data_IF_038602236127
#
_entry.id   IF_038602236127
#
_cell.length_a   1.000
_cell.length_b   1.000
_cell.length_c   1.000
_cell.angle_alpha   90.00
_cell.angle_beta   90.00
_cell.angle_gamma   90.00
#
_symmetry.space_group_name_H-M   'P 1'
#
loop_
_entity.id
_entity.type
_entity.pdbx_description
1 polymer ?
#
# COMPACT_ATOMS: atom_id res chain seq x y z
N UNK A 1 7.55 19.32 9.92
CA UNK A 1 7.81 19.31 8.28
C UNK A 1 7.33 20.65 7.42
N UNK A 2 8.21 21.62 7.32
CA UNK A 2 7.78 23.16 6.93
C UNK A 2 8.31 22.99 5.52
N UNK A 3 8.15 22.24 4.36
CA UNK A 3 8.26 21.99 3.08
C UNK A 3 7.62 21.05 2.55
N UNK A 4 6.55 20.12 3.08
CA UNK A 4 5.85 19.17 2.20
C UNK A 4 4.93 19.59 1.10
N UNK A 5 4.74 19.10 0.42
CA UNK A 5 4.39 19.48 -0.80
C UNK A 5 3.40 18.19 -1.42
N UNK A 6 2.39 17.66 -0.90
CA UNK A 6 1.73 16.42 -1.43
C UNK A 6 2.10 16.16 -2.99
N UNK A 7 2.22 14.97 -3.79
CA UNK A 7 1.99 14.79 -4.89
C UNK A 7 0.54 14.79 -5.54
N UNK A 8 0.46 14.53 -7.17
CA UNK A 8 -0.74 14.90 -7.26
C UNK A 8 -2.19 13.89 -6.91
N UNK A 9 -1.74 12.67 -7.01
CA UNK A 9 -2.43 11.34 -6.38
C UNK A 9 -2.37 11.72 -4.97
N UNK A 10 -1.37 11.98 -3.97
CA UNK A 10 -1.56 12.07 -2.39
C UNK A 10 -2.26 13.23 -2.22
N UNK A 11 -3.11 14.28 -3.33
CA UNK A 11 -3.84 15.55 -2.59
C UNK A 11 -5.21 15.20 -3.15
N UNK A 12 -5.24 13.83 -4.04
CA UNK A 12 -6.76 13.60 -4.58
C UNK A 12 -7.26 12.89 -3.13
N UNK A 13 -6.09 11.84 -2.65
CA UNK A 13 -6.63 11.03 -1.20
C UNK A 13 -6.87 12.34 -0.54
N UNK A 14 -5.78 13.17 0.40
CA UNK A 14 -6.02 14.54 0.93
C UNK A 14 -7.24 14.70 1.21
N UNK A 15 -7.88 15.49 0.00
CA UNK A 15 -8.91 15.77 -0.38
C UNK A 15 -10.20 15.21 0.25
N UNK A 16 -10.23 13.99 -0.38
CA UNK A 16 -11.19 13.20 -0.41
C UNK A 16 -11.67 12.96 0.94
N UNK A 17 -10.57 12.75 2.06
CA UNK A 17 -10.50 12.79 3.96
C UNK A 17 -11.19 14.36 4.03
N UNK A 18 -10.21 15.29 3.68
CA UNK A 18 -10.47 16.47 4.32
C UNK A 18 -12.13 16.83 4.67
N UNK A 19 -12.47 16.42 3.45
CA UNK A 19 -14.30 16.88 2.92
C UNK A 19 -15.04 16.27 3.66
N UNK A 20 -14.70 14.76 4.15
CA UNK A 20 -15.18 13.90 5.41
C UNK A 20 -14.95 13.89 6.66
N UNK A 21 -14.10 14.90 6.93
CA UNK A 21 -13.37 15.18 8.20
C UNK A 21 -12.64 13.88 8.84
N UNK A 22 -11.79 13.21 8.19
CA UNK A 22 -11.38 12.26 8.44
C UNK A 22 -9.97 12.42 8.97
N UNK A 23 -9.70 12.39 10.15
CA UNK A 23 -8.47 12.80 10.90
C UNK A 23 -7.73 11.42 11.69
N UNK A 24 -8.07 10.69 11.79
CA UNK A 24 -6.95 9.55 11.94
C UNK A 24 -7.11 8.05 11.71
N UNK A 25 -6.54 7.27 11.34
CA UNK A 25 -6.43 5.89 10.89
C UNK A 25 -7.34 4.98 10.92
N UNK A 26 -8.24 5.16 12.02
CA UNK A 26 -9.12 4.10 12.40
C UNK A 26 -10.37 4.19 11.89
N UNK A 27 -10.65 6.05 11.24
CA UNK A 27 -11.79 6.60 10.36
C UNK A 27 -11.37 6.14 9.10
N UNK A 28 -10.57 5.42 8.59
CA UNK A 28 -10.18 5.16 7.05
C UNK A 28 -11.12 4.07 7.11
N UNK A 29 -12.78 4.12 6.31
CA UNK A 29 -13.17 2.90 5.92
C UNK A 29 -13.50 3.17 4.10
N UNK A 30 -12.45 2.15 3.70
CA UNK A 30 -12.68 1.91 1.86
C UNK A 30 -14.05 1.35 1.57
N UNK A 31 -14.54 0.65 2.49
CA UNK A 31 -15.99 0.03 1.62
C UNK A 31 -17.12 1.22 1.72
N UNK A 32 -16.84 2.03 2.46
CA UNK A 32 -17.48 3.04 2.16
C UNK A 32 -17.43 4.49 1.36
N UNK A 33 -16.18 4.05 1.06
CA UNK A 33 -14.89 5.10 -0.03
C UNK A 33 -15.67 4.18 -1.82
N UNK A 34 -15.58 3.43 -1.55
CA UNK A 34 -15.72 2.59 -2.79
C UNK A 34 -17.65 2.19 -2.91
N UNK A 35 -18.97 2.50 -2.27
CA UNK A 35 -19.56 2.83 -1.89
C UNK A 35 -20.22 3.96 -2.80
N UNK A 36 -19.75 5.13 -1.94
CA UNK A 36 -19.89 6.29 -2.78
C UNK A 36 -19.26 6.67 -4.07
N UNK A 37 -18.00 6.01 -4.23
CA UNK A 37 -18.06 5.79 -5.55
C UNK A 37 -18.94 4.90 -6.83
N UNK A 38 -19.81 4.73 -6.22
CA UNK A 38 -20.85 3.27 -7.37
C UNK A 38 -19.92 1.95 -7.16
N UNK A 39 -19.05 1.93 -6.75
CA UNK A 39 -18.24 0.38 -6.84
C UNK A 39 -18.62 -0.63 -5.77
N UNK A 40 -18.93 -1.92 -6.13
CA UNK A 40 -19.18 -2.62 -5.43
C UNK A 40 -18.27 -3.55 -5.09
N UNK A 41 -18.41 -4.18 -4.18
CA UNK A 41 -16.97 -5.18 -3.13
C UNK A 41 -17.63 -6.85 -2.83
N UNK A 42 -16.61 -7.20 -3.30
CA UNK A 42 -17.45 -8.51 -3.02
C UNK A 42 -16.35 -9.15 -2.45
N UNK A 43 -16.05 -9.68 -1.01
CA UNK A 43 -15.39 -10.90 -0.50
C UNK A 43 -15.38 -12.26 -0.91
N UNK A 44 -14.64 -12.71 -2.08
CA UNK A 44 -14.99 -14.54 -2.45
C UNK A 44 -13.38 -15.27 -2.81
N UNK A 45 -13.34 -16.06 -2.58
CA UNK A 45 -12.45 -17.07 -2.36
C UNK A 45 -11.75 -16.93 -4.11
N UNK A 46 -11.68 -15.64 -4.60
CA UNK A 46 -10.92 -15.95 -6.13
C UNK A 46 -10.12 -14.57 -5.83
N UNK A 47 -8.55 -14.47 -6.72
CA UNK A 47 -7.64 -13.58 -6.34
C UNK A 47 -8.54 -12.18 -6.76
N UNK A 48 -7.75 -11.38 -6.40
CA UNK A 48 -8.23 -9.71 -5.83
C UNK A 48 -7.99 -9.30 -7.35
N UNK A 49 -8.82 -8.96 -7.92
CA UNK A 49 -8.74 -7.79 -9.14
C UNK A 49 -10.61 -6.84 -9.12
N UNK A 50 -10.47 -6.20 -9.91
CA UNK A 50 -11.64 -5.16 -10.31
C UNK A 50 -11.80 -5.55 -12.30
N UNK A 51 -13.30 -5.32 -12.34
CA UNK A 51 -13.60 -5.26 -13.59
C UNK A 51 -14.72 -4.27 -13.41
N UNK A 52 -14.61 -3.64 -14.98
CA UNK A 52 -16.03 -2.71 -15.61
C UNK A 52 -17.34 -3.85 -15.82
N UNK A 53 -18.28 -3.66 -15.10
CA UNK A 53 -19.58 -4.37 -15.94
C UNK A 53 -20.40 -3.62 -17.19
N UNK A 54 -20.98 -2.93 -17.16
CA UNK A 54 -21.77 -1.78 -18.15
C UNK A 54 -21.67 -0.79 -17.31
N UNK A 55 -21.97 0.29 -18.59
CA UNK A 55 -22.65 1.79 -17.90
C UNK A 55 -21.86 2.21 -16.47
N UNK A 56 -20.34 2.29 -17.13
CA UNK A 56 -19.25 2.74 -15.82
C UNK A 56 -19.82 2.20 -14.36
N UNK A 57 -20.03 0.91 -14.26
CA UNK A 57 -20.84 0.08 -12.96
C UNK A 57 -18.98 -0.54 -12.86
N UNK A 58 -18.77 -0.58 -11.35
CA UNK A 58 -17.26 -1.19 -11.28
C UNK A 58 -17.49 -2.07 -10.12
N UNK A 59 -16.78 -2.87 -10.32
CA UNK A 59 -16.77 -4.48 -9.14
C UNK A 59 -15.25 -4.53 -8.54
N UNK A 60 -15.44 -4.74 -7.59
CA UNK A 60 -14.24 -5.14 -6.82
C UNK A 60 -13.86 -6.70 -6.87
N UNK A 61 -13.57 -7.54 -6.54
CA UNK A 61 -12.87 -8.78 -6.05
C UNK A 61 -12.25 -8.92 -5.51
N UNK A 62 -12.16 -9.65 -3.67
CA UNK A 62 -11.11 -9.37 -2.75
C UNK A 62 -11.22 -11.03 -2.47
N UNK A 63 -9.74 -10.99 -2.27
CA UNK A 63 -9.82 -12.91 -1.96
C UNK A 63 -9.61 -12.49 -0.54
N UNK A 64 -10.95 -12.97 -0.26
CA UNK A 64 -11.56 -13.52 1.28
C UNK A 64 -10.72 -14.77 1.84
N UNK A 65 -9.81 -15.77 1.49
CA UNK A 65 -8.66 -16.41 1.94
C UNK A 65 -7.35 -15.68 2.27
N UNK A 66 -6.98 -14.74 2.20
CA UNK A 66 -5.95 -13.83 2.28
C UNK A 66 -6.23 -13.17 4.05
N UNK A 67 -5.05 -13.32 4.74
CA UNK A 67 -5.05 -12.36 5.90
C UNK A 67 -6.39 -10.75 5.89
N UNK A 68 -6.98 -10.43 6.97
CA UNK A 68 -7.54 -9.22 7.01
C UNK A 68 -7.23 -7.95 6.64
N UNK A 69 -5.62 -7.97 7.21
CA UNK A 69 -5.00 -6.52 6.67
C UNK A 69 -4.44 -7.13 5.69
N UNK A 70 -4.39 -8.08 4.94
CA UNK A 70 -4.03 -7.77 3.57
C UNK A 70 -5.05 -7.54 2.58
N UNK A 71 -6.46 -8.44 3.02
CA UNK A 71 -7.73 -7.81 2.38
C UNK A 71 -7.72 -6.29 2.33
N UNK A 72 -7.27 -5.72 3.25
CA UNK A 72 -7.34 -4.33 3.51
C UNK A 72 -6.20 -3.58 2.09
N UNK A 73 -5.42 -3.99 2.13
CA UNK A 73 -4.67 -3.64 1.48
C UNK A 73 -5.00 -4.08 -0.16
N UNK A 74 -5.43 -5.22 -0.76
CA UNK A 74 -5.99 -5.78 -1.60
C UNK A 74 -7.36 -4.78 -2.27
N UNK A 75 -8.26 -4.26 -1.54
CA UNK A 75 -9.14 -3.33 -1.73
C UNK A 75 -8.64 -2.04 -2.04
N UNK A 76 -7.44 -1.54 -1.24
CA UNK A 76 -7.26 -0.68 -1.25
C UNK A 76 -6.02 -0.16 -2.63
N UNK A 77 -5.80 -0.98 -3.53
CA UNK A 77 -4.98 -1.35 -4.35
C UNK A 77 -6.12 -1.30 -5.65
N UNK A 78 -7.21 -2.43 -5.81
CA UNK A 78 -8.11 -2.94 -6.30
C UNK A 78 -9.00 -0.95 -6.55
N UNK A 79 -9.20 -0.57 -5.65
CA UNK A 79 -9.90 0.43 -5.39
C UNK A 79 -8.68 1.85 -6.60
N UNK A 80 -7.85 1.81 -6.27
CA UNK A 80 -6.81 2.70 -6.72
C UNK A 80 -6.95 2.66 -8.37
N UNK A 81 -7.05 1.36 -8.99
CA UNK A 81 -7.27 1.04 -9.94
C UNK A 81 -8.29 1.68 -10.95
N UNK A 82 -9.17 1.46 -10.12
CA UNK A 82 -10.86 1.94 -10.46
C UNK A 82 -11.28 3.60 -10.55
N UNK A 83 -10.44 4.07 -9.06
CA UNK A 83 -10.32 6.14 -9.27
C UNK A 83 -9.61 6.39 -10.27
N UNK A 84 -8.17 6.10 -10.82
CA UNK A 84 -7.32 6.55 -10.79
C UNK A 84 -7.52 6.14 -12.69
N UNK A 85 -7.87 4.73 -13.16
CA UNK A 85 -7.57 4.39 -14.41
C UNK A 85 -9.05 4.14 -14.98
N UNK A 86 -9.06 4.76 -16.54
CA UNK A 86 -10.53 4.49 -17.40
C UNK A 86 -9.91 3.37 -18.53
N UNK A 87 -10.43 1.72 -18.67
CA UNK A 87 -10.00 1.58 -19.81
C UNK A 87 -9.52 0.12 -19.40
N UNK A 88 -9.71 -0.66 -20.59
CA UNK A 88 -9.05 -2.63 -20.47
C UNK A 88 -7.78 -2.44 -20.37
N UNK A 89 -7.32 -3.02 -18.95
CA UNK A 89 -6.00 -3.55 -19.27
C UNK A 89 -5.38 -4.37 -20.35
N UNK A 90 -6.11 -4.80 -20.65
CA UNK A 90 -5.84 -6.25 -21.63
C UNK A 90 -5.17 -5.63 -23.16
N UNK A 91 -5.53 -4.57 -23.35
CA UNK A 91 -5.33 -3.61 -23.89
C UNK A 91 -3.43 -2.83 -24.40
N UNK A 92 -3.62 -2.71 -23.12
CA UNK A 92 -2.37 -1.56 -22.95
C UNK A 92 -0.81 -2.24 -23.28
N UNK A 93 0.03 -1.63 -23.13
CA UNK A 93 1.37 -2.00 -23.71
C UNK A 93 1.63 -2.36 -21.92
N UNK A 94 2.82 -3.13 -22.14
CA UNK A 94 3.33 -3.76 -21.03
C UNK A 94 4.16 -2.76 -20.06
N UNK A 95 4.70 -1.53 -20.57
CA UNK A 95 4.99 -0.76 -19.56
C UNK A 95 3.58 0.56 -19.25
N UNK A 96 2.62 0.59 -20.00
CA UNK A 96 1.38 0.97 -19.02
C UNK A 96 1.13 0.35 -18.19
N UNK A 97 0.84 -0.80 -18.76
CA UNK A 97 0.47 -1.46 -17.02
C UNK A 97 1.40 -1.55 -15.86
N UNK A 98 2.56 -1.83 -16.31
CA UNK A 98 3.41 -1.62 -15.17
C UNK A 98 3.46 -0.46 -14.64
N UNK A 99 3.21 1.04 -15.67
CA UNK A 99 2.68 2.23 -14.65
C UNK A 99 1.60 2.12 -13.85
N UNK A 100 0.67 1.59 -14.46
CA UNK A 100 -0.87 1.74 -13.23
C UNK A 100 -0.59 0.84 -12.41
N UNK A 101 -0.18 -0.21 -12.31
CA UNK A 101 0.44 -1.14 -10.97
C UNK A 101 0.65 -0.33 -10.25
N UNK A 102 2.02 0.59 -10.27
CA UNK A 102 2.67 1.49 -9.35
C UNK A 102 2.02 2.33 -8.73
N UNK A 103 1.17 3.19 -10.16
CA UNK A 103 0.26 4.26 -9.31
C UNK A 103 -0.70 3.74 -8.72
N UNK A 104 -1.55 2.07 -8.45
CA UNK A 104 -2.47 1.77 -7.75
C UNK A 104 -1.78 1.30 -6.69
N UNK A 105 -0.72 0.93 -6.45
CA UNK A 105 0.30 0.65 -5.72
C UNK A 105 0.59 1.93 -4.41
N UNK A 106 0.83 2.89 -4.91
CA UNK A 106 0.52 4.47 -4.46
C UNK A 106 -0.95 4.92 -4.08
N UNK A 107 -1.50 4.73 -4.77
CA UNK A 107 -2.96 5.23 -4.27
C UNK A 107 -3.06 4.08 -2.87
N UNK A 108 -2.89 2.93 -2.93
CA UNK A 108 -3.02 2.21 -2.00
C UNK A 108 -2.37 2.30 -0.23
N UNK A 109 -0.99 2.71 -0.33
CA UNK A 109 -0.28 3.63 0.45
C UNK A 109 -0.80 4.70 1.06
N UNK A 110 -0.99 5.73 0.18
CA UNK A 110 -1.66 7.27 0.38
C UNK A 110 -3.11 7.10 1.31
N UNK A 111 -3.86 6.26 0.31
CA UNK A 111 -5.21 5.83 1.16
C UNK A 111 -5.00 5.20 2.89
N UNK A 112 -4.25 4.38 2.68
CA UNK A 112 -4.24 3.42 3.70
C UNK A 112 -3.48 4.38 5.31
N UNK A 113 -2.67 4.81 4.54
CA UNK A 113 -1.14 5.52 5.60
C UNK A 113 -1.14 6.79 4.95
N UNK A 114 -1.48 7.90 5.05
CA UNK A 114 -1.51 9.12 4.71
C UNK A 114 -0.28 9.76 5.26
N UNK A 115 0.26 10.60 4.93
CA UNK A 115 1.86 11.36 5.09
C UNK A 115 1.41 12.36 6.11
N UNK A 116 -0.06 13.26 6.13
CA UNK A 116 -0.60 14.26 7.44
C UNK A 116 -0.73 13.28 8.81
N UNK A 117 -1.03 11.67 8.43
CA UNK A 117 -1.37 10.82 9.53
C UNK A 117 -0.05 10.44 10.14
N UNK A 118 0.43 9.77 9.75
CA UNK A 118 1.92 9.24 9.67
C UNK A 118 2.52 10.51 10.58
N UNK A 119 2.88 11.66 10.42
CA UNK A 119 3.71 12.47 10.68
C UNK A 119 2.97 12.68 12.16
N UNK A 120 1.56 12.90 12.17
CA UNK A 120 0.64 12.85 14.10
C UNK A 120 1.70 12.06 14.48
N UNK A 121 1.39 10.76 14.11
CA UNK A 121 1.91 9.18 15.40
C UNK A 121 3.31 8.61 15.03
N UNK A 122 4.30 9.04 14.08
CA UNK A 122 5.99 9.07 14.37
C UNK A 122 6.41 9.34 15.66
N UNK A 123 6.71 8.69 16.23
CA UNK A 123 7.26 8.45 17.73
C UNK A 123 8.82 9.01 17.25
N UNK A 124 9.30 10.11 18.29
CA UNK A 124 10.90 10.56 18.04
C UNK A 124 11.66 9.57 19.04
N UNK A 125 12.79 9.45 18.70
CA UNK A 125 13.78 8.19 19.63
C UNK A 125 13.74 6.85 19.70
N UNK A 126 13.10 6.53 18.80
CA UNK A 126 12.94 5.22 18.91
C UNK A 126 13.60 4.21 17.22
N UNK A 127 13.59 3.06 17.83
CA UNK A 127 14.45 2.42 16.35
C UNK A 127 13.18 2.08 15.26
N UNK A 128 13.88 2.14 13.79
CA UNK A 128 12.94 1.90 12.69
C UNK A 128 12.32 0.73 12.93
N UNK A 129 12.56 -0.48 13.48
CA UNK A 129 12.01 -1.82 13.25
C UNK A 129 10.68 -1.00 14.42
N UNK A 130 10.75 -0.46 15.26
CA UNK A 130 9.94 -0.20 16.39
C UNK A 130 8.50 0.60 15.99
N UNK A 131 9.43 1.54 15.19
CA UNK A 131 8.49 2.58 13.93
C UNK A 131 7.42 1.75 13.42
N UNK A 132 7.66 1.07 12.40
CA UNK A 132 7.54 0.32 11.34
C UNK A 132 6.02 -0.58 12.11
N UNK A 133 6.52 -1.17 13.14
CA UNK A 133 5.39 -2.19 14.02
C UNK A 133 4.63 -1.53 14.55
N UNK A 134 4.73 -0.22 15.05
CA UNK A 134 3.79 0.71 16.10
C UNK A 134 2.73 1.16 14.95
N UNK A 135 3.38 2.08 13.56
CA UNK A 135 2.30 2.57 12.63
C UNK A 135 1.66 1.33 12.05
N UNK A 136 2.40 0.15 12.04
CA UNK A 136 1.90 -0.75 10.99
C UNK A 136 0.11 -1.51 11.89
N UNK A 137 0.90 -1.66 13.34
CA UNK A 137 -0.81 -1.66 14.17
C UNK A 137 -2.08 -0.14 14.21
N UNK A 138 -1.46 0.80 14.39
CA UNK A 138 -2.15 2.33 14.26
C UNK A 138 -2.51 2.19 12.94
N UNK A 139 -2.39 2.10 11.57
CA UNK A 139 -2.83 2.13 10.58
C UNK A 139 -3.55 0.56 10.13
N UNK A 140 -3.72 -0.01 11.05
CA UNK A 140 -4.41 -1.70 10.83
C UNK A 140 -3.76 -1.97 9.21
N UNK A 141 -2.53 -1.84 8.98
CA UNK A 141 -1.77 -2.65 7.69
C UNK A 141 -0.54 -3.75 7.99
N UNK A 142 -0.69 -4.47 6.98
CA UNK A 142 0.70 -5.71 7.29
C UNK A 142 1.96 -4.37 7.75
N UNK A 143 3.20 -5.04 8.36
CA UNK A 143 4.31 -4.78 8.68
C UNK A 143 5.34 -4.05 7.35
N UNK A 144 5.39 -5.32 6.40
CA UNK A 144 6.16 -5.09 5.66
C UNK A 144 5.19 -3.71 4.43
N UNK A 145 3.94 -3.53 4.38
CA UNK A 145 3.25 -2.44 3.93
C UNK A 145 3.88 -1.26 4.25
N UNK A 146 3.31 -0.87 6.11
CA UNK A 146 4.27 0.15 6.52
C UNK A 146 5.68 0.47 6.06
N UNK A 147 6.93 -0.49 6.42
CA UNK A 147 7.91 -0.46 6.13
C UNK A 147 8.15 -0.09 4.79
N UNK A 148 7.55 -0.14 3.56
CA UNK A 148 7.48 -0.02 2.64
C UNK A 148 6.79 1.58 2.37
N UNK A 149 5.81 2.06 3.06
CA UNK A 149 5.05 2.94 2.61
C UNK A 149 6.52 4.29 3.39
N UNK A 150 6.94 3.73 4.86
CA UNK A 150 7.75 4.61 5.56
C UNK A 150 9.21 5.32 4.78
N UNK A 151 9.40 4.27 4.13
CA UNK A 151 10.81 4.09 3.20
C UNK A 151 10.18 4.95 2.27
N UNK A 152 9.41 4.89 1.38
CA UNK A 152 8.73 6.15 0.15
C UNK A 152 8.62 7.37 0.95
N UNK A 153 8.03 7.87 2.00
CA UNK A 153 8.32 9.10 2.70
C UNK A 153 9.78 9.09 3.27
N UNK A 154 10.32 8.86 3.78
CA UNK A 154 11.89 8.95 3.99
C UNK A 154 12.68 8.82 2.52
N UNK A 155 12.67 8.59 1.57
CA UNK A 155 13.15 8.61 0.24
C UNK A 155 12.90 10.10 -0.79
N UNK A 156 11.17 10.61 -0.21
CA UNK A 156 10.79 12.00 -0.43
C UNK A 156 11.52 13.14 0.39
N UNK A 157 11.55 12.80 1.39
CA UNK A 157 12.33 13.62 2.65
C UNK A 157 13.71 13.86 2.55
N UNK A 158 14.49 12.30 2.11
CA UNK A 158 16.14 12.41 1.70
C UNK A 158 15.93 12.97 0.13
N UNK A 159 15.27 12.78 -0.62
CA UNK A 159 15.37 13.66 -2.02
C UNK A 159 15.70 15.26 -2.09
N UNK A 160 15.43 15.91 -0.85
CA UNK A 160 15.74 16.98 -0.85
C UNK A 160 16.75 17.46 0.41
N UNK A 161 17.67 16.26 0.92
CA UNK A 161 18.57 16.32 1.66
C UNK A 161 19.78 15.63 1.23
N UNK A 162 20.36 14.92 0.09
CA UNK A 162 21.28 14.57 -0.89
C UNK A 162 21.76 13.47 -0.14
N UNK A 163 20.81 12.44 0.72
CA UNK A 163 21.79 11.01 1.74
C UNK A 163 21.30 10.14 0.96
N UNK A 164 22.19 8.92 1.03
CA UNK A 164 22.30 7.71 0.54
C UNK A 164 21.14 7.14 1.55
N UNK A 165 20.24 6.06 0.77
CA UNK A 165 19.58 4.72 0.89
C UNK A 165 19.97 4.31 2.43
N UNK A 166 19.07 3.90 2.93
CA UNK A 166 19.77 2.88 3.93
C UNK A 166 19.52 1.41 3.46
N UNK A 167 20.45 0.72 3.52
CA UNK A 167 20.76 -0.76 2.75
C UNK A 167 19.72 -1.67 3.03
N UNK A 168 18.96 -2.14 2.69
CA UNK A 168 18.30 -3.69 1.83
C UNK A 168 19.26 -4.87 2.61
N UNK A 169 18.28 -5.09 3.85
CA UNK A 169 18.67 -6.12 4.61
C UNK A 169 18.49 -7.11 3.59
N UNK A 170 19.39 -8.16 2.91
CA UNK A 170 18.99 -8.97 2.16
C UNK A 170 19.39 -10.38 3.07
N UNK A 171 17.96 -11.02 3.22
CA UNK A 171 17.86 -12.48 3.80
C UNK A 171 19.09 -13.00 3.18
N UNK A 172 19.54 -13.68 4.05
CA UNK A 172 20.81 -15.04 3.42
C UNK A 172 19.51 -16.25 3.11
N UNK A 173 19.68 -17.02 1.44
CA UNK A 173 18.85 -17.56 1.22
C UNK A 173 18.15 -18.94 2.51
N UNK A 174 19.01 -19.52 3.13
CA UNK A 174 19.04 -20.29 4.33
C UNK A 174 18.37 -20.13 5.27
N UNK A 175 17.40 -18.56 5.59
CA UNK A 175 16.32 -18.89 6.86
C UNK A 175 15.29 -19.56 6.94
N UNK A 176 15.38 -20.79 7.22
CA UNK A 176 14.05 -21.37 7.26
C UNK A 176 13.17 -21.30 7.98
N UNK A 177 13.44 -20.52 9.18
CA UNK A 177 12.48 -19.72 10.48
C UNK A 177 11.68 -18.26 10.21
N UNK A 178 10.72 -18.94 9.20
CA UNK A 178 9.95 -17.41 9.08
C UNK A 178 8.13 -18.17 9.10
N UNK A 179 7.59 -17.25 9.26
CA UNK A 179 5.75 -17.47 9.01
C UNK A 179 5.83 -17.30 7.57
N UNK A 180 5.36 -16.35 7.22
CA UNK A 180 5.45 -16.30 5.60
C UNK A 180 6.02 -15.61 5.25
N UNK A 181 5.76 -14.97 3.61
CA UNK A 181 6.34 -14.01 2.64
C UNK A 181 5.40 -13.00 2.40
N UNK A 182 5.87 -11.64 1.83
CA UNK A 182 4.73 -10.42 1.64
C UNK A 182 5.33 -10.03 0.14
N UNK A 183 4.50 -10.09 -0.73
CA UNK A 183 5.18 -9.58 -2.01
C UNK A 183 5.56 -8.34 -1.62
N UNK A 184 6.54 -7.56 -2.32
CA UNK A 184 7.38 -6.15 -2.36
C UNK A 184 6.14 -5.46 -3.07
N UNK A 185 5.33 -4.33 -2.57
CA UNK A 185 4.38 -3.43 -3.53
C UNK A 185 4.55 -2.83 -4.46
N UNK A 186 6.29 -2.52 -4.61
CA UNK A 186 6.84 -1.72 -5.85
C UNK A 186 7.65 -2.45 -5.99
N UNK A 187 8.18 -3.54 -6.10
CA UNK A 187 8.97 -4.38 -6.77
C UNK A 187 8.88 -5.69 -6.71
N UNK A 188 7.98 -5.93 -8.06
CA UNK A 188 7.45 -7.52 -8.39
C UNK A 188 8.56 -8.48 -7.90
N UNK A 189 10.16 -8.38 -8.05
CA UNK A 189 11.12 -9.21 -8.00
C UNK A 189 11.26 -9.62 -6.79
N UNK A 190 10.64 -8.86 -6.07
CA UNK A 190 10.90 -8.42 -4.06
C UNK A 190 9.78 -9.37 -3.55
N UNK A 191 10.38 -10.03 -2.63
CA UNK A 191 9.55 -10.37 -1.23
C UNK A 191 10.04 -9.85 -0.26
N UNK A 192 9.17 -10.01 0.84
CA UNK A 192 9.61 -9.91 2.44
C UNK A 192 9.04 -11.32 3.07
N UNK A 193 10.30 -11.31 4.25
CA UNK A 193 10.09 -12.61 4.67
C UNK A 193 9.81 -12.04 6.50
N UNK A 194 8.72 -12.57 6.93
CA UNK A 194 8.38 -12.05 8.52
C UNK A 194 8.39 -13.29 8.98
N UNK A 195 8.93 -12.89 10.64
CA UNK A 195 8.55 -13.67 11.60
C UNK A 195 8.03 -13.06 12.94
N UNK A 196 6.94 -13.71 13.30
CA UNK A 196 6.14 -12.95 14.98
C UNK A 196 6.26 -11.31 14.25
N UNK A 197 5.68 -10.98 12.93
CA UNK A 197 4.93 -9.71 12.38
C UNK A 197 6.17 -8.69 12.37
N UNK A 198 7.85 -9.11 12.52
CA UNK A 198 8.65 -8.28 12.43
C UNK A 198 9.02 -8.98 10.60
N UNK A 199 9.84 -7.31 10.57
CA UNK A 199 10.32 -7.80 9.01
C UNK A 199 11.88 -8.17 9.13
N UNK A 200 12.10 -9.85 8.69
CA UNK A 200 13.47 -10.43 8.47
C UNK A 200 14.39 -9.63 7.73
N UNK A 201 14.21 -9.14 6.52
CA UNK A 201 14.51 -8.69 5.65
C UNK A 201 14.14 -8.90 4.19
N UNK A 202 14.95 -8.85 2.99
CA UNK A 202 13.78 -8.79 1.51
C UNK A 202 14.55 -10.26 0.83
N UNK A 203 14.22 -11.04 -0.17
CA UNK A 203 14.90 -12.03 -0.65
C UNK A 203 14.14 -11.90 -2.35
N UNK A 204 14.94 -12.48 -3.48
CA UNK A 204 14.54 -12.27 -4.52
C UNK A 204 13.26 -13.90 -5.00
N UNK A 205 12.38 -13.05 -5.56
CA UNK A 205 10.97 -14.14 -5.60
C UNK A 205 12.03 -14.87 -7.30
N UNK A 206 12.13 -15.93 -7.02
CA UNK A 206 12.80 -17.09 -8.56
C UNK A 206 11.14 -17.12 -9.17
N UNK A 207 10.91 -16.51 -10.87
CA UNK A 207 9.87 -17.36 -10.99
C UNK A 207 9.86 -18.27 -11.27
N UNK A 208 9.20 -19.40 -10.98
CA UNK A 208 8.58 -21.02 -11.30
C UNK A 208 8.04 -20.77 -12.66
#
# INVERSE_FOLDING_TARGET
MKNYQPTKLEWRVLNYYRRRDIQSPSEIDLESWAKEAGIWVHHVPLGSTYYEMSDDMYTIIVDDRLPKLQQRVELAHELGHVILHTGDQEVLSHDERTRQEREANHFAMYALAPTYMLAKHMIDDCSWGSQVTYLAEEFNVPTPFMDVRLRLLSGRAYGFLGGTSSPLFVVREETEDYDYSYRHPLDENLEYVVCSGEVLGLRKRYKG
#
